data_IF_043366344640
#
_entry.id   IF_043366344640
#
_cell.length_a   1.000
_cell.length_b   1.000
_cell.length_c   1.000
_cell.angle_alpha   90.00
_cell.angle_beta   90.00
_cell.angle_gamma   90.00
#
_symmetry.space_group_name_H-M   'P 1'
#
loop_
_entity.id
_entity.type
_entity.pdbx_description
1 polymer ?
#
# COMPACT_ATOMS: atom_id res chain seq x y z
N UNK A 1 8.68 4.73 -14.80
CA UNK A 1 8.54 4.70 -13.28
C UNK A 1 8.34 2.97 -12.68
N UNK A 2 8.78 3.02 -11.97
CA UNK A 2 8.17 1.63 -10.68
C UNK A 2 6.81 1.49 -10.39
N UNK A 3 5.72 0.68 -10.19
CA UNK A 3 4.90 1.01 -10.12
C UNK A 3 4.13 -0.44 -9.15
N UNK A 4 3.43 -0.40 -8.31
CA UNK A 4 2.87 -1.06 -8.09
C UNK A 4 0.79 -1.53 -7.92
N UNK A 5 0.52 -2.27 -7.89
CA UNK A 5 -0.99 -2.39 -8.11
C UNK A 5 -1.35 -2.97 -6.96
N UNK A 6 -2.35 -2.31 -5.78
CA UNK A 6 -3.05 -2.86 -5.12
C UNK A 6 -4.32 -2.38 -4.89
N UNK A 7 -5.53 -3.46 -3.94
CA UNK A 7 -6.59 -3.26 -4.09
C UNK A 7 -6.88 -1.91 -3.45
N UNK A 8 -8.57 -1.41 -3.88
CA UNK A 8 -8.69 -0.49 -2.65
C UNK A 8 -9.47 -1.12 -1.67
N UNK A 9 -9.31 -0.54 -0.35
CA UNK A 9 -9.07 0.56 0.12
C UNK A 9 -7.69 0.90 0.11
N UNK A 10 -6.54 -0.05 0.27
CA UNK A 10 -5.23 0.06 0.37
C UNK A 10 -4.40 0.96 -0.39
N UNK A 11 -4.89 1.43 -1.79
CA UNK A 11 -4.19 2.09 -2.47
C UNK A 11 -4.41 3.46 -2.22
N UNK A 12 -5.47 3.88 -1.63
CA UNK A 12 -6.21 5.39 -1.35
C UNK A 12 -5.34 5.49 0.42
N UNK A 13 -5.32 4.18 1.22
CA UNK A 13 -4.72 4.80 2.15
C UNK A 13 -2.93 4.24 2.11
N UNK A 14 -2.47 4.51 1.27
CA UNK A 14 -1.15 4.54 1.06
C UNK A 14 -0.98 6.12 0.60
N UNK A 15 -1.66 6.39 -0.59
CA UNK A 15 -1.13 8.05 -0.85
C UNK A 15 -1.69 8.93 -0.04
N UNK A 16 -2.48 8.48 0.97
CA UNK A 16 -3.01 9.59 1.96
C UNK A 16 -2.00 9.53 3.04
N UNK A 17 -0.65 8.42 2.93
CA UNK A 17 0.06 8.17 4.05
C UNK A 17 -0.36 8.10 5.53
N UNK A 18 -1.19 7.08 5.37
CA UNK A 18 -1.90 6.61 6.71
C UNK A 18 -1.51 5.58 7.30
N UNK A 19 -1.60 4.48 5.65
CA UNK A 19 -0.78 3.11 5.47
C UNK A 19 0.37 3.93 4.82
N UNK A 20 1.29 3.44 5.92
CA UNK A 20 2.88 3.16 5.94
C UNK A 20 3.54 1.83 5.58
N UNK A 21 3.28 0.99 5.91
CA UNK A 21 3.84 -0.07 5.48
C UNK A 21 2.95 -1.15 4.61
N UNK A 22 3.29 -1.18 3.48
CA UNK A 22 2.80 -2.44 2.41
C UNK A 22 3.67 -3.80 2.53
N UNK A 23 2.32 -5.08 2.94
CA UNK A 23 2.64 -6.21 3.24
C UNK A 23 2.42 -6.50 1.75
N UNK A 24 3.07 -7.92 1.47
CA UNK A 24 3.76 -8.28 0.43
C UNK A 24 4.67 -10.13 1.01
N UNK A 25 3.58 -10.74 -0.07
CA UNK A 25 4.59 -12.04 -0.35
C UNK A 25 5.69 -12.73 -0.89
N UNK A 26 6.28 -10.88 -1.30
CA UNK A 26 7.69 -11.23 -1.86
C UNK A 26 8.15 -9.96 -1.76
N UNK A 27 9.40 -9.85 -1.42
CA UNK A 27 10.46 -8.99 -1.24
C UNK A 27 11.25 -8.35 -2.50
N UNK A 28 11.49 -7.66 -2.57
CA UNK A 28 12.43 -6.86 -3.75
C UNK A 28 14.32 -5.85 -3.07
N UNK A 29 14.81 -5.99 -4.03
CA UNK A 29 15.91 -4.79 -3.65
C UNK A 29 15.91 -3.57 -3.98
N UNK A 30 14.55 -3.25 -4.78
CA UNK A 30 14.40 -2.02 -5.41
C UNK A 30 13.89 -1.06 -4.23
N UNK A 31 14.39 0.18 -4.09
CA UNK A 31 14.16 1.40 -3.48
C UNK A 31 14.63 2.78 -4.40
N UNK A 32 13.37 3.85 -3.71
CA UNK A 32 13.26 5.31 -4.78
C UNK A 32 11.80 5.21 -5.18
N UNK A 33 11.57 5.85 -6.00
CA UNK A 33 10.10 6.34 -6.14
C UNK A 33 8.99 4.87 -6.98
N UNK A 34 7.81 4.90 -6.02
CA UNK A 34 7.17 4.31 -6.81
C UNK A 34 5.67 4.86 -6.95
N UNK A 35 4.88 4.06 -7.90
CA UNK A 35 3.62 4.77 -8.42
C UNK A 35 2.50 4.12 -7.61
N UNK A 36 2.12 4.28 -7.49
CA UNK A 36 0.62 3.30 -6.53
C UNK A 36 -0.71 3.17 -7.71
N UNK A 37 -1.19 2.29 -7.74
CA UNK A 37 -1.75 1.82 -8.63
C UNK A 37 -3.03 1.49 -7.92
N UNK A 38 -4.34 1.86 -7.86
CA UNK A 38 -5.48 1.20 -7.83
C UNK A 38 -6.04 -0.24 -8.86
N UNK A 39 -6.03 -1.29 -8.39
CA UNK A 39 -6.13 -2.25 -9.16
C UNK A 39 -8.06 -2.27 -9.34
N UNK A 40 -8.17 -2.78 -10.23
CA UNK A 40 -9.57 -3.07 -10.78
C UNK A 40 -10.67 -4.07 -9.83
N UNK A 41 -9.86 -4.94 -9.12
CA UNK A 41 -10.26 -5.86 -8.17
C UNK A 41 -11.46 -5.26 -6.72
N UNK A 42 -12.35 -5.41 -6.75
CA UNK A 42 -13.77 -5.06 -5.73
C UNK A 42 -13.38 -5.80 -4.37
N UNK A 43 -12.47 -6.54 -4.03
CA UNK A 43 -12.57 -7.68 -3.27
C UNK A 43 -12.11 -6.73 -1.76
N UNK A 44 -11.41 -6.03 -1.79
CA UNK A 44 -11.10 -5.40 -0.82
C UNK A 44 -12.72 -4.14 0.39
N UNK A 45 -13.31 -4.17 -0.88
CA UNK A 45 -15.20 -3.61 -0.19
C UNK A 45 -15.43 -4.18 0.86
N UNK A 46 -15.10 -5.44 1.36
CA UNK A 46 -15.73 -5.75 2.51
C UNK A 46 -15.47 -5.50 3.82
N UNK A 47 -13.77 -4.36 3.95
CA UNK A 47 -13.69 -3.69 4.41
C UNK A 47 -13.94 -2.39 5.07
N UNK A 48 -14.30 -2.02 4.20
CA UNK A 48 -15.00 -0.42 3.64
C UNK A 48 -15.63 0.15 5.37
N UNK A 49 -16.71 -0.62 5.56
CA UNK A 49 -17.40 -0.15 6.48
C UNK A 49 -16.73 -0.58 7.69
N UNK A 50 -15.65 -1.30 7.64
CA UNK A 50 -15.09 -1.70 9.37
C UNK A 50 -13.89 -0.62 9.59
N UNK A 51 -13.74 -0.30 11.29
CA UNK A 51 -12.80 0.13 11.44
C UNK A 51 -11.45 -0.77 11.66
N UNK A 52 -10.34 0.48 11.17
CA UNK A 52 -10.30 1.44 10.85
C UNK A 52 -10.67 2.37 9.62
N UNK A 53 -10.62 1.26 8.62
CA UNK A 53 -11.03 1.38 7.11
C UNK A 53 -12.11 3.07 7.03
N UNK A 54 -12.96 2.70 7.49
CA UNK A 54 -14.20 3.64 7.50
C UNK A 54 -14.06 4.96 8.06
N UNK A 55 -13.19 5.27 8.88
CA UNK A 55 -12.80 6.35 9.40
C UNK A 55 -11.71 7.31 8.39
N UNK A 56 -11.11 6.45 6.91
CA UNK A 56 -10.40 7.18 6.39
C UNK A 56 -11.37 7.18 4.61
N UNK A 57 -11.53 6.25 4.54
CA UNK A 57 -12.44 5.96 3.28
C UNK A 57 -14.36 5.60 3.79
N UNK A 58 -14.89 6.75 3.92
CA UNK A 58 -15.87 7.57 4.45
C UNK A 58 -17.11 6.29 3.22
N UNK A 59 -16.95 6.67 1.90
CA UNK A 59 -17.29 6.37 1.01
C UNK A 59 -16.76 5.67 -0.35
N UNK A 60 -16.61 4.29 -0.09
CA UNK A 60 -16.04 3.34 -1.35
C UNK A 60 -16.23 3.13 -2.47
N UNK A 61 -17.70 3.38 -2.52
CA UNK A 61 -17.82 4.11 -4.38
C UNK A 61 -17.21 4.71 -5.04
N UNK A 62 -16.70 6.41 -3.99
CA UNK A 62 -15.87 6.95 -4.98
C UNK A 62 -14.68 7.13 -5.27
N UNK A 63 -13.94 5.66 -4.81
CA UNK A 63 -12.98 5.43 -4.86
C UNK A 63 -12.13 5.27 -6.45
N UNK A 64 -10.93 6.00 -6.79
CA UNK A 64 -10.68 5.52 -8.28
C UNK A 64 -10.13 4.32 -7.99
N UNK A 65 -10.57 3.36 -9.75
CA UNK A 65 -9.78 2.07 -9.86
C UNK A 65 -9.54 2.05 -11.23
N UNK A 66 -8.40 0.87 -11.54
CA UNK A 66 -7.64 1.08 -12.53
C UNK A 66 -7.18 2.37 -13.26
N UNK A 67 -6.40 3.17 -12.11
CA UNK A 67 -5.56 3.97 -12.18
C UNK A 67 -4.47 4.53 -11.26
N UNK A 68 -3.40 5.23 -11.75
CA UNK A 68 -2.20 5.33 -10.73
C UNK A 68 -3.11 6.79 -9.90
N UNK A 69 -2.72 6.60 -8.60
CA UNK A 69 -3.05 7.48 -7.23
C UNK A 69 -2.82 8.06 -6.69
N UNK A 70 -0.83 8.21 -7.18
CA UNK A 70 0.00 8.70 -6.19
C UNK A 70 1.03 7.68 -6.29
N UNK A 71 2.19 8.69 -5.54
CA UNK A 71 3.49 7.84 -5.54
C UNK A 71 3.46 7.90 -3.95
N UNK A 72 4.56 7.34 -3.83
CA UNK A 72 5.31 7.16 -2.22
C UNK A 72 7.16 6.77 -2.69
N UNK A 73 8.23 6.94 -1.43
CA UNK A 73 9.59 6.24 -2.01
C UNK A 73 9.37 4.88 -1.28
N UNK A 74 10.08 4.02 -1.69
CA UNK A 74 10.49 2.67 -0.72
C UNK A 74 11.49 3.20 0.05
N UNK A 75 11.42 3.04 0.84
CA UNK A 75 12.67 3.57 2.10
C UNK A 75 13.14 1.88 2.21
N UNK A 76 12.58 1.04 2.55
CA UNK A 76 13.23 -0.19 2.84
C UNK A 76 12.25 -1.50 2.59
N UNK A 77 12.50 -3.02 2.68
CA UNK A 77 11.96 -4.08 2.42
C UNK A 77 12.32 -4.73 3.63
N UNK A 78 11.83 -5.27 4.20
CA UNK A 78 12.09 -6.67 5.21
C UNK A 78 11.54 -7.28 5.67
N UNK A 79 11.94 -8.51 5.63
CA UNK A 79 11.19 -9.73 6.17
C UNK A 79 10.79 -9.42 7.57
N UNK A 80 8.96 -10.09 7.52
CA UNK A 80 9.08 -9.85 9.08
C UNK A 80 9.24 -10.56 10.11
N UNK A 81 9.84 -11.57 9.33
CA UNK A 81 10.86 -12.39 10.67
C UNK A 81 11.86 -11.46 11.48
N UNK A 82 12.28 -10.41 10.34
CA UNK A 82 13.43 -10.07 10.71
C UNK A 82 12.71 -9.03 12.00
N UNK A 83 11.81 -8.30 11.31
CA UNK A 83 10.58 -7.59 12.48
C UNK A 83 10.44 -7.68 13.52
N UNK A 84 10.35 -9.11 14.04
CA UNK A 84 9.95 -9.61 15.06
C UNK A 84 11.00 -9.67 16.03
N UNK A 85 12.75 -9.71 15.71
CA UNK A 85 13.91 -9.43 15.55
C UNK A 85 14.16 -8.30 16.44
N UNK A 86 14.07 -7.18 15.83
CA UNK A 86 13.60 -5.86 15.94
C UNK A 86 11.87 -5.49 16.70
N UNK A 87 11.65 -6.15 17.61
CA UNK A 87 10.16 -6.13 18.15
C UNK A 87 9.34 -4.43 18.41
N UNK A 88 10.64 -3.63 18.27
CA UNK A 88 11.03 -1.61 18.56
C UNK A 88 9.77 -1.35 17.36
N UNK A 89 10.03 -1.78 16.00
CA UNK A 89 9.22 -1.27 14.77
C UNK A 89 8.07 -1.96 14.48
N UNK A 90 7.19 -3.12 14.94
CA UNK A 90 6.16 -3.56 15.00
C UNK A 90 5.55 -2.87 16.20
N UNK A 91 6.19 -3.08 17.56
CA UNK A 91 5.61 -2.25 18.54
C UNK A 91 5.25 -0.64 18.28
N UNK A 92 6.17 -0.06 17.67
CA UNK A 92 5.65 0.81 17.44
C UNK A 92 4.88 1.28 16.10
N UNK A 93 4.38 0.21 15.36
CA UNK A 93 3.14 0.15 14.59
C UNK A 93 1.71 1.03 15.21
N UNK A 94 0.98 1.71 14.71
CA UNK A 94 -0.20 1.71 15.81
C UNK A 94 -1.20 0.54 15.25
N UNK A 95 -2.08 0.40 16.07
CA UNK A 95 -3.10 -0.56 15.91
C UNK A 95 -3.72 -0.58 14.59
N UNK A 96 -4.11 0.85 14.10
CA UNK A 96 -4.56 1.04 12.57
C UNK A 96 -3.76 0.46 11.54
N UNK A 97 -2.24 1.03 11.61
CA UNK A 97 -1.25 0.59 10.60
C UNK A 97 -1.11 -1.15 10.55
N UNK A 98 -1.67 -1.61 11.90
CA UNK A 98 -1.55 -3.22 11.91
C UNK A 98 -3.05 -4.18 11.12
N UNK A 99 -3.62 -3.21 11.37
CA UNK A 99 -5.16 -3.57 11.06
C UNK A 99 -5.04 -3.25 9.38
N UNK A 100 -3.83 -2.75 8.81
CA UNK A 100 -3.93 -2.54 7.28
C UNK A 100 -3.21 -3.66 6.29
N UNK A 101 -2.22 -4.20 7.10
CA UNK A 101 -1.51 -5.43 6.88
C UNK A 101 -1.86 -6.83 7.16
N UNK A 102 -1.00 -7.49 6.38
CA UNK A 102 -0.97 -9.02 7.10
C UNK A 102 0.50 -9.22 7.36
N UNK A 103 0.72 -9.00 8.97
CA UNK A 103 2.56 -9.62 9.03
C UNK A 103 2.39 -10.79 9.47
N UNK A 104 1.59 -11.43 9.17
CA UNK A 104 2.08 -12.99 9.25
C UNK A 104 4.11 -13.40 8.68
N UNK A 105 4.37 -14.71 9.44
CA UNK A 105 5.55 -14.95 9.14
C UNK A 105 5.85 -15.15 7.57
N UNK A 106 6.73 -15.60 6.93
CA UNK A 106 7.44 -15.66 5.71
C UNK A 106 6.57 -14.44 4.59
N UNK A 107 6.02 -13.18 5.40
CA UNK A 107 6.13 -11.88 4.55
C UNK A 107 6.99 -10.57 4.52
N UNK A 108 6.82 -9.66 3.76
CA UNK A 108 7.65 -8.67 3.37
C UNK A 108 7.01 -7.27 3.64
N UNK A 109 7.17 -6.34 4.85
CA UNK A 109 7.06 -5.46 4.84
C UNK A 109 7.98 -3.99 3.89
N UNK A 110 7.60 -3.16 2.95
CA UNK A 110 7.68 -2.45 2.31
C UNK A 110 7.06 -1.50 3.27
N UNK A 111 8.52 -0.32 3.84
CA UNK A 111 8.63 0.46 4.26
C UNK A 111 8.63 2.26 3.57
N UNK A 112 7.15 2.67 3.44
CA UNK A 112 6.80 3.93 2.49
C UNK A 112 7.07 5.07 3.32
N UNK A 113 7.48 6.25 2.28
CA UNK A 113 7.76 7.61 2.80
C UNK A 113 7.22 8.55 1.92
N UNK A 114 7.13 9.68 2.04
CA UNK A 114 7.16 10.85 1.00
C UNK A 114 5.97 10.66 0.24
N UNK A 115 4.68 10.62 0.72
CA UNK A 115 3.25 10.43 0.44
C UNK A 115 2.41 10.81 -0.69
N UNK A 116 2.05 11.23 -2.16
CA UNK A 116 1.78 12.00 -2.60
C UNK A 116 0.47 11.14 -3.44
N UNK A 117 -0.68 11.59 -3.00
CA UNK A 117 -1.58 11.54 -3.68
C UNK A 117 -2.06 12.54 -4.73
N UNK A 118 -2.17 12.13 -6.17
CA UNK A 118 -2.79 12.82 -7.26
C UNK A 118 -4.25 13.47 -7.27
N UNK A 119 -4.46 14.68 -7.47
CA UNK A 119 -5.20 15.65 -7.94
C UNK A 119 -6.31 14.72 -8.86
N UNK A 120 -5.46 14.25 -9.87
CA UNK A 120 -6.36 13.53 -11.00
C UNK A 120 -6.01 12.36 -11.05
N UNK A 121 -6.36 11.31 -11.19
CA UNK A 121 -5.80 9.49 -11.14
C UNK A 121 -5.29 9.32 -12.62
N UNK A 122 -4.34 8.75 -12.94
CA UNK A 122 -3.98 8.43 -14.10
C UNK A 122 -4.33 7.46 -14.42
N UNK A 123 -5.30 7.47 -15.43
CA UNK A 123 -5.54 5.61 -15.91
C UNK A 123 -4.63 4.91 -16.63
N UNK A 124 -4.35 3.52 -16.11
CA UNK A 124 -3.03 2.63 -16.55
C UNK A 124 -3.66 1.04 -15.96
N UNK A 125 -3.41 0.31 -16.81
CA UNK A 125 -3.43 -0.93 -16.98
C UNK A 125 -2.67 -1.49 -15.34
N UNK A 126 -3.35 -2.32 -14.49
CA UNK A 126 -2.43 -2.83 -13.12
C UNK A 126 -1.85 -4.08 -13.77
N UNK A 127 -0.58 -4.50 -13.27
CA UNK A 127 0.16 -5.78 -13.33
C UNK A 127 0.60 -6.00 -12.34
N UNK A 128 1.00 -7.60 -12.00
CA UNK A 128 1.51 -8.43 -11.13
C UNK A 128 2.73 -7.63 -10.78
N UNK A 129 3.54 -8.09 -9.29
CA UNK A 129 4.58 -7.70 -8.93
C UNK A 129 5.02 -6.33 -9.06
N UNK A 130 6.33 -6.17 -9.15
CA UNK A 130 6.67 -5.15 -9.43
C UNK A 130 6.92 -4.29 -11.03
N UNK A 131 6.00 -3.57 -11.49
CA UNK A 131 6.10 -2.87 -12.88
C UNK A 131 6.40 -1.58 -13.18
N UNK A 132 6.78 -1.41 -14.76
CA UNK A 132 7.38 -0.60 -15.23
C UNK A 132 6.34 -0.18 -15.91
N UNK A 133 5.82 1.53 -15.12
CA UNK A 133 5.27 2.84 -16.20
C UNK A 133 6.06 3.48 -17.01
N UNK A 134 5.44 3.54 -18.60
CA UNK A 134 5.94 3.99 -19.47
C UNK A 134 6.29 5.19 -19.60
N UNK A 135 6.94 5.93 -19.72
CA UNK A 135 6.96 7.53 -19.67
C UNK A 135 5.85 8.34 -20.55
#
# INVERSE_FOLDING_TARGET
>A
MRAISLLQPWASLVVMGVKTVETRNWGTQYRGDILIHASQGKAGSIFANDPPFKKYIPDFKKLPFGAIVGKAIVEDVVPISNMHLSDELLNRLTMEEKAFGDYSEGRYAWILKDFQQFDVPVPARGMLSLWEYPY
#
